data_IF_072194898130
#
_entry.id   IF_072194898130
#
_cell.length_a   1.000
_cell.length_b   1.000
_cell.length_c   1.000
_cell.angle_alpha   90.00
_cell.angle_beta   90.00
_cell.angle_gamma   90.00
#
_symmetry.space_group_name_H-M   'P 1'
#
loop_
_entity.id
_entity.type
_entity.pdbx_description
1 polymer ?
#
# COMPACT_ATOMS: atom_id res chain seq x y z
N UNK A 1 10.50 -81.61 34.69
CA UNK A 1 10.42 -80.57 34.84
C UNK A 1 10.90 -78.95 34.65
N UNK A 2 9.69 -78.73 34.75
CA UNK A 2 10.42 -76.46 34.53
C UNK A 2 11.46 -76.12 33.47
N UNK A 3 11.17 -75.91 31.94
CA UNK A 3 10.82 -74.66 31.98
C UNK A 3 11.69 -73.49 31.43
N UNK A 4 11.75 -72.76 30.17
CA UNK A 4 11.89 -71.74 29.81
C UNK A 4 11.66 -71.13 29.09
N UNK A 5 10.82 -70.47 28.46
CA UNK A 5 10.17 -69.68 27.08
C UNK A 5 11.02 -68.84 26.92
N UNK A 6 11.76 -69.02 25.40
CA UNK A 6 12.52 -67.98 24.98
C UNK A 6 11.59 -67.26 23.75
N UNK A 7 11.35 -65.69 24.26
CA UNK A 7 10.71 -64.64 23.92
C UNK A 7 11.74 -63.80 23.00
N UNK A 8 11.72 -63.99 21.51
CA UNK A 8 12.27 -63.14 20.61
C UNK A 8 11.61 -61.76 20.76
N UNK A 9 11.70 -60.82 20.95
CA UNK A 9 11.34 -59.60 21.11
C UNK A 9 12.37 -58.68 19.91
N UNK A 10 11.75 -58.70 18.74
CA UNK A 10 12.11 -57.57 17.60
C UNK A 10 12.06 -56.91 17.89
N UNK A 11 12.85 -55.70 17.81
CA UNK A 11 12.74 -54.32 17.96
C UNK A 11 12.07 -53.44 16.44
N UNK A 12 11.00 -52.91 16.60
CA UNK A 12 11.00 -52.24 15.58
C UNK A 12 11.40 -50.81 15.75
N UNK A 13 12.42 -50.56 15.08
CA UNK A 13 13.17 -49.12 15.02
C UNK A 13 12.27 -48.11 13.86
N UNK A 14 11.15 -47.60 14.90
CA UNK A 14 10.23 -46.65 13.61
C UNK A 14 11.38 -45.35 13.87
N UNK A 15 11.96 -45.27 12.35
CA UNK A 15 12.51 -43.78 12.01
C UNK A 15 10.79 -42.92 12.10
N UNK A 16 10.73 -41.84 13.24
CA UNK A 16 9.88 -40.64 12.75
C UNK A 16 10.82 -39.81 11.35
N UNK A 17 10.56 -39.85 10.58
CA UNK A 17 10.40 -39.02 9.85
C UNK A 17 9.92 -37.48 9.98
N UNK A 18 10.43 -36.54 10.65
CA UNK A 18 9.74 -36.02 11.17
C UNK A 18 9.68 -34.61 9.59
N UNK A 19 8.82 -34.86 9.09
CA UNK A 19 8.51 -33.62 7.43
C UNK A 19 8.41 -32.02 8.32
N UNK A 20 9.78 -31.64 8.16
CA UNK A 20 9.79 -30.16 8.62
C UNK A 20 8.46 -29.55 7.54
N UNK A 21 7.95 -28.53 8.38
CA UNK A 21 6.85 -27.88 7.95
C UNK A 21 7.34 -27.09 6.27
N UNK A 22 6.88 -27.68 5.64
CA UNK A 22 7.04 -26.64 4.32
C UNK A 22 7.38 -25.03 4.90
N UNK A 23 8.56 -24.60 4.71
CA UNK A 23 7.75 -22.80 4.67
C UNK A 23 7.14 -22.16 3.16
N UNK A 24 6.34 -21.51 3.60
CA UNK A 24 5.52 -21.13 2.41
C UNK A 24 6.55 -20.10 1.76
N UNK A 25 6.77 -20.27 0.87
CA UNK A 25 8.09 -19.76 -0.25
C UNK A 25 7.00 -18.26 -0.46
N UNK A 26 7.43 -17.05 0.38
CA UNK A 26 7.18 -16.17 -0.04
C UNK A 26 7.10 -15.85 -1.81
N UNK A 27 5.98 -15.15 -1.96
CA UNK A 27 6.16 -14.64 -3.12
C UNK A 27 7.37 -13.51 -3.53
N UNK A 28 7.38 -13.85 -4.36
CA UNK A 28 9.38 -12.84 -4.55
C UNK A 28 8.82 -11.52 -4.83
N UNK A 29 7.88 -11.52 -5.76
CA UNK A 29 7.03 -10.43 -6.36
C UNK A 29 6.26 -9.75 -4.85
N UNK A 30 6.35 -8.41 -4.48
CA UNK A 30 5.44 -7.70 -3.81
C UNK A 30 4.17 -7.72 -4.08
N UNK A 31 3.00 -7.42 -3.43
CA UNK A 31 1.68 -7.46 -3.01
C UNK A 31 1.72 -6.67 -4.05
N UNK A 32 1.83 -4.89 -4.17
CA UNK A 32 1.76 -3.56 -4.63
C UNK A 32 2.10 -3.62 -6.00
N UNK A 33 2.82 -4.56 -6.52
CA UNK A 33 3.08 -4.73 -7.75
C UNK A 33 2.77 -5.44 -8.86
N UNK A 34 1.59 -5.86 -8.07
CA UNK A 34 0.57 -6.42 -9.10
C UNK A 34 -0.65 -6.53 -7.82
N UNK A 35 -1.36 -5.64 -7.55
CA UNK A 35 -2.42 -4.70 -6.16
C UNK A 35 -3.51 -5.52 -6.46
N UNK A 36 -4.05 -6.06 -7.56
CA UNK A 36 -5.34 -6.97 -8.68
C UNK A 36 -4.99 -8.97 -8.83
N UNK A 37 -3.74 -8.76 -8.34
CA UNK A 37 -3.34 -10.04 -8.71
C UNK A 37 -2.94 -10.49 -10.26
N UNK A 38 -3.23 -11.46 -10.87
CA UNK A 38 -2.68 -11.88 -11.89
C UNK A 38 -3.88 -11.78 -12.96
N UNK A 39 -3.42 -10.63 -13.74
CA UNK A 39 -4.73 -10.42 -14.79
C UNK A 39 -4.77 -11.37 -15.81
N UNK A 40 -6.23 -12.10 -15.67
CA UNK A 40 -6.80 -12.97 -16.86
C UNK A 40 -7.17 -11.59 -17.90
N UNK A 41 -6.86 -12.19 -19.24
CA UNK A 41 -7.24 -11.51 -20.07
C UNK A 41 -8.92 -11.30 -20.22
N UNK A 42 -9.18 -10.21 -19.86
CA UNK A 42 -10.65 -9.33 -19.73
C UNK A 42 -11.37 -9.08 -20.87
N UNK A 43 -12.01 -9.86 -21.98
CA UNK A 43 -12.55 -9.49 -22.89
C UNK A 43 -13.01 -7.71 -23.22
N UNK A 44 -12.49 -7.20 -23.69
CA UNK A 44 -12.97 -5.73 -23.82
C UNK A 44 -14.26 -6.05 -24.40
N UNK A 45 -15.25 -5.61 -23.70
CA UNK A 45 -16.89 -5.26 -24.00
C UNK A 45 -17.19 -4.31 -24.60
N UNK A 46 -17.43 -4.08 -25.49
CA UNK A 46 -17.47 -2.66 -26.63
C UNK A 46 -18.26 -1.77 -25.53
N UNK A 47 -17.90 -0.56 -25.54
CA UNK A 47 -17.85 0.29 -24.36
C UNK A 47 -19.86 0.98 -25.02
N UNK A 48 -20.70 0.76 -24.70
CA UNK A 48 -22.23 1.69 -24.89
C UNK A 48 -22.19 3.26 -24.94
N UNK A 49 -21.53 3.56 -23.38
CA UNK A 49 -21.35 4.59 -23.11
C UNK A 49 -20.24 5.00 -22.12
N UNK A 50 -19.16 5.51 -22.88
CA UNK A 50 -18.29 5.88 -21.87
C UNK A 50 -18.01 6.53 -21.02
N UNK A 51 -18.53 7.78 -20.91
CA UNK A 51 -18.75 8.83 -20.54
C UNK A 51 -19.65 8.37 -18.59
N UNK A 52 -20.42 7.94 -18.75
CA UNK A 52 -21.08 7.66 -18.01
C UNK A 52 -20.04 5.95 -17.07
N UNK A 53 -19.48 5.39 -17.84
CA UNK A 53 -18.61 4.17 -16.88
C UNK A 53 -17.70 4.56 -16.14
N UNK A 54 -16.97 5.95 -17.09
CA UNK A 54 -16.02 6.59 -16.50
C UNK A 54 -16.20 7.10 -15.14
N UNK A 55 -17.64 7.90 -15.28
CA UNK A 55 -18.41 8.10 -14.01
C UNK A 55 -18.51 7.49 -12.85
N UNK A 56 -19.13 6.58 -13.18
CA UNK A 56 -19.25 5.40 -12.06
C UNK A 56 -17.65 5.05 -11.92
N UNK A 57 -17.28 4.70 -12.28
CA UNK A 57 -15.48 4.23 -11.83
C UNK A 57 -15.04 5.41 -10.95
N UNK A 58 -15.06 6.40 -11.32
CA UNK A 58 -14.74 7.44 -10.23
C UNK A 58 -15.14 7.60 -9.47
N UNK A 59 -16.63 7.80 -9.04
CA UNK A 59 -17.54 7.92 -8.02
C UNK A 59 -17.22 6.45 -7.01
N UNK A 60 -16.95 5.68 -7.55
CA UNK A 60 -16.38 4.23 -6.80
C UNK A 60 -15.10 4.41 -5.95
N UNK A 61 -14.19 5.19 -6.99
CA UNK A 61 -12.89 5.21 -6.49
C UNK A 61 -12.92 6.56 -4.83
N UNK A 62 -13.67 7.35 -5.64
CA UNK A 62 -14.21 8.32 -4.41
C UNK A 62 -14.45 7.54 -2.73
N UNK A 63 -15.74 6.84 -3.21
CA UNK A 63 -16.50 6.22 -2.00
C UNK A 63 -15.15 5.36 -1.10
N UNK A 64 -14.09 4.76 -1.88
CA UNK A 64 -12.95 4.07 -1.44
C UNK A 64 -12.10 4.86 -0.81
N UNK A 65 -11.81 6.19 -1.43
CA UNK A 65 -10.94 7.08 -0.87
C UNK A 65 -11.40 7.62 0.09
N UNK A 66 -13.00 7.97 0.33
CA UNK A 66 -13.38 8.23 1.78
C UNK A 66 -13.08 7.52 2.73
N UNK A 67 -13.47 6.00 2.58
CA UNK A 67 -13.17 4.75 2.93
C UNK A 67 -11.85 4.91 3.60
N UNK A 68 -10.61 4.96 2.78
CA UNK A 68 -9.17 5.08 3.47
C UNK A 68 -9.01 6.42 4.00
N UNK A 69 -9.53 6.98 3.73
CA UNK A 69 -8.96 8.92 4.56
C UNK A 69 -10.00 8.51 6.08
N UNK A 70 -10.94 7.93 6.17
CA UNK A 70 -11.50 7.56 7.20
C UNK A 70 -10.85 6.83 8.70
N UNK A 71 -10.99 5.64 7.84
CA UNK A 71 -9.47 4.37 8.41
C UNK A 71 -8.31 5.26 8.97
N UNK A 72 -7.65 5.77 8.04
CA UNK A 72 -6.06 6.46 8.93
C UNK A 72 -6.67 7.60 9.26
N UNK A 73 -7.22 8.48 9.05
CA UNK A 73 -7.66 9.37 10.36
C UNK A 73 -7.92 8.77 12.18
N UNK A 74 -9.12 7.76 12.00
CA UNK A 74 -9.14 7.09 13.27
C UNK A 74 -7.86 6.38 13.77
N UNK A 75 -7.02 5.93 13.32
CA UNK A 75 -5.95 5.04 13.68
C UNK A 75 -5.26 5.84 14.97
N UNK A 76 -5.24 7.59 14.95
CA UNK A 76 -4.10 8.14 15.59
C UNK A 76 -3.10 8.03 15.26
N UNK A 77 -2.32 7.95 14.29
CA UNK A 77 -1.15 8.05 14.47
C UNK A 77 -0.23 9.42 14.84
N UNK A 78 -0.96 10.56 15.32
CA UNK A 78 0.21 11.69 15.76
C UNK A 78 -0.08 10.71 17.09
N UNK A 79 -1.11 10.04 18.15
CA UNK A 79 -0.56 9.59 19.29
C UNK A 79 0.37 8.56 19.26
N UNK A 80 0.18 7.74 18.31
CA UNK A 80 0.98 6.05 18.31
C UNK A 80 2.81 6.78 18.08
N UNK A 81 2.65 7.52 17.07
CA UNK A 81 4.19 8.68 16.89
C UNK A 81 4.38 9.57 17.47
N UNK A 82 3.69 9.89 18.69
CA UNK A 82 3.89 10.96 19.92
C UNK A 82 5.45 11.60 19.82
N UNK A 83 6.46 10.57 20.38
CA UNK A 83 7.81 10.81 20.60
C UNK A 83 8.62 11.32 19.66
N UNK A 84 8.28 11.15 18.11
CA UNK A 84 9.02 11.98 17.29
C UNK A 84 8.27 13.29 16.80
N UNK A 85 7.11 13.39 16.94
CA UNK A 85 5.74 14.59 16.43
C UNK A 85 6.58 15.63 17.84
N UNK A 86 7.10 15.42 18.69
CA UNK A 86 7.35 16.37 19.90
C UNK A 86 8.87 17.18 19.55
N UNK A 87 9.76 15.86 19.57
CA UNK A 87 11.00 16.29 19.32
C UNK A 87 11.59 16.16 17.77
N UNK A 88 10.88 16.73 17.18
CA UNK A 88 11.52 16.39 15.04
C UNK A 88 10.75 17.91 14.51
N UNK A 89 11.96 18.96 14.19
CA UNK A 89 11.07 19.27 13.25
C UNK A 89 10.93 19.44 11.84
N UNK A 90 9.53 20.04 11.02
CA UNK A 90 9.26 19.39 9.40
C UNK A 90 10.57 19.08 9.06
N UNK A 91 11.90 19.78 8.96
CA UNK A 91 12.54 19.93 7.93
C UNK A 91 13.68 18.61 8.25
N UNK A 92 13.38 18.04 9.53
CA UNK A 92 15.13 17.49 10.23
C UNK A 92 15.39 16.29 9.36
N UNK A 93 13.77 15.14 8.46
CA UNK A 93 14.24 14.12 7.86
C UNK A 93 12.72 13.97 7.20
N UNK A 94 12.70 14.08 6.15
CA UNK A 94 11.80 13.72 5.28
C UNK A 94 11.80 13.27 3.72
N UNK A 95 11.36 12.05 3.86
CA UNK A 95 11.87 10.75 2.59
C UNK A 95 11.43 11.91 1.19
N UNK A 96 12.17 11.68 0.14
CA UNK A 96 11.86 12.49 -0.56
C UNK A 96 11.15 11.89 -1.89
N UNK A 97 11.72 10.10 -2.17
CA UNK A 97 10.83 9.24 -3.25
C UNK A 97 9.23 8.97 -2.63
N UNK A 98 8.97 9.23 -1.32
CA UNK A 98 7.34 9.65 -1.58
C UNK A 98 7.27 10.20 -2.13
N UNK A 99 5.65 10.45 -2.58
CA UNK A 99 5.02 11.88 -2.68
C UNK A 99 4.99 12.91 -1.84
N UNK A 100 5.18 14.03 -2.04
CA UNK A 100 5.39 15.23 -1.28
C UNK A 100 4.37 16.63 -1.60
N UNK A 101 5.11 17.83 -1.17
CA UNK A 101 4.68 19.06 -1.27
C UNK A 101 4.29 19.30 -2.73
N UNK A 102 5.33 19.06 -3.47
CA UNK A 102 5.13 19.51 -4.94
C UNK A 102 4.09 18.37 -5.49
N UNK A 103 3.97 16.49 -5.28
CA UNK A 103 2.99 16.29 -5.58
C UNK A 103 1.28 16.30 -5.17
N UNK A 104 1.72 17.06 -3.84
CA UNK A 104 0.43 17.55 -3.01
C UNK A 104 -0.09 18.93 -3.99
N UNK A 105 0.87 19.99 -3.83
CA UNK A 105 0.15 21.08 -4.49
C UNK A 105 -0.01 20.74 -6.34
N UNK A 106 0.58 19.91 -6.82
CA UNK A 106 0.36 19.32 -8.22
C UNK A 106 -1.46 18.81 -8.58
N UNK A 107 -1.58 18.03 -7.38
CA UNK A 107 -3.28 17.39 -7.45
C UNK A 107 -4.20 18.56 -6.83
N UNK A 108 -3.35 18.82 -5.78
CA UNK A 108 -4.59 20.30 -5.56
C UNK A 108 -4.68 21.36 -6.95
N UNK A 109 -4.00 21.60 -7.74
CA UNK A 109 -3.75 22.25 -9.38
C UNK A 109 -4.82 22.33 -9.84
N UNK A 110 -5.47 20.78 -9.77
CA UNK A 110 -6.85 20.40 -10.54
C UNK A 110 -7.71 20.82 -10.27
N UNK A 111 -8.01 21.23 -9.52
CA UNK A 111 -9.12 22.38 -8.86
C UNK A 111 -8.89 23.77 -9.47
N UNK A 112 -8.36 24.43 -9.32
CA UNK A 112 -7.90 25.56 -9.51
C UNK A 112 -7.28 26.33 -10.81
N UNK A 113 -7.65 25.14 -12.14
CA UNK A 113 -7.41 25.10 -13.38
C UNK A 113 -8.75 25.48 -14.51
N UNK A 114 -9.94 25.07 -13.95
CA UNK A 114 -11.20 25.65 -14.73
C UNK A 114 -11.99 26.39 -13.07
N UNK A 115 -12.92 27.39 -13.91
CA UNK A 115 -14.09 27.99 -12.50
C UNK A 115 -14.98 26.95 -12.64
N UNK A 116 -15.45 25.77 -12.89
CA UNK A 116 -16.63 24.95 -12.63
C UNK A 116 -15.87 23.60 -12.82
N UNK A 117 -16.34 22.55 -11.50
CA UNK A 117 -15.94 21.36 -11.01
C UNK A 117 -14.98 20.78 -12.04
N UNK A 118 -13.97 20.15 -10.97
CA UNK A 118 -13.39 18.97 -11.56
C UNK A 118 -13.42 17.63 -12.61
N UNK A 119 -13.45 18.36 -13.82
CA UNK A 119 -13.96 17.32 -14.89
C UNK A 119 -13.81 15.63 -14.60
N UNK A 120 -14.62 15.26 -14.89
CA UNK A 120 -14.40 13.48 -14.03
C UNK A 120 -12.94 13.04 -15.53
N UNK A 121 -13.21 13.55 -16.60
CA UNK A 121 -11.80 13.58 -17.69
C UNK A 121 -10.80 13.42 -17.06
N UNK A 122 -10.87 14.93 -15.99
CA UNK A 122 -9.43 15.38 -15.55
C UNK A 122 -8.84 14.38 -14.89
N UNK A 123 -9.86 14.11 -13.62
CA UNK A 123 -9.55 12.53 -12.99
C UNK A 123 -8.78 11.84 -13.48
N UNK A 124 -9.01 11.19 -14.27
CA UNK A 124 -8.86 10.12 -15.28
C UNK A 124 -7.52 10.58 -15.94
N UNK A 125 -7.27 11.18 -16.27
CA UNK A 125 -5.43 11.73 -16.99
C UNK A 125 -4.70 11.58 -15.58
N UNK A 126 -5.57 11.79 -14.73
CA UNK A 126 -4.31 12.06 -13.53
C UNK A 126 -4.37 10.78 -12.50
N UNK A 127 -5.30 9.43 -13.49
CA UNK A 127 -5.30 8.22 -12.41
C UNK A 127 -3.89 7.09 -12.64
N UNK A 128 -2.66 7.44 -13.99
CA UNK A 128 -1.48 7.37 -13.96
C UNK A 128 -0.97 7.41 -12.94
N UNK A 129 -0.73 9.07 -12.22
CA UNK A 129 -0.02 9.79 -11.57
C UNK A 129 -0.24 9.01 -10.08
N UNK A 130 -1.71 9.31 -9.75
CA UNK A 130 -2.01 8.43 -8.61
C UNK A 130 -1.37 7.14 -8.38
N UNK A 131 -1.85 6.13 -9.52
CA UNK A 131 -0.99 4.77 -9.28
C UNK A 131 -0.06 4.57 -8.97
N UNK A 132 0.96 5.38 -9.51
CA UNK A 132 2.65 5.29 -9.23
C UNK A 132 2.53 5.97 -8.10
N UNK A 133 1.85 6.78 -7.38
CA UNK A 133 2.39 7.28 -5.80
C UNK A 133 1.57 6.77 -4.65
N UNK A 134 0.72 5.94 -5.00
CA UNK A 134 -0.10 4.98 -4.15
C UNK A 134 0.97 4.01 -4.17
N UNK A 135 1.68 3.14 -5.44
CA UNK A 135 2.73 2.31 -5.20
C UNK A 135 4.04 3.11 -4.62
N UNK A 136 4.56 3.96 -4.64
CA UNK A 136 5.54 4.49 -3.71
C UNK A 136 5.28 4.69 -2.45
N UNK A 137 3.69 4.79 -1.99
CA UNK A 137 3.46 4.71 -0.44
C UNK A 137 3.55 3.36 -0.14
N UNK A 138 2.71 2.42 -0.99
CA UNK A 138 2.65 0.95 -0.48
C UNK A 138 4.26 0.23 -1.00
N UNK A 139 5.75 0.58 -0.68
CA UNK A 139 6.89 0.27 -0.56
C UNK A 139 6.96 1.08 0.72
N UNK A 140 7.00 2.55 1.22
CA UNK A 140 6.63 2.88 2.23
C UNK A 140 6.53 2.10 3.44
N UNK A 141 5.28 1.48 2.86
CA UNK A 141 4.36 0.91 3.90
C UNK A 141 4.53 -0.40 4.17
N UNK A 142 5.68 -1.04 3.50
CA UNK A 142 5.91 -2.45 3.64
C UNK A 142 6.99 -2.10 4.30
N UNK A 143 7.85 -1.27 4.16
CA UNK A 143 8.93 -1.08 5.27
C UNK A 143 8.83 -0.54 6.17
N UNK A 144 8.01 0.03 6.88
CA UNK A 144 7.24 0.80 8.00
C UNK A 144 6.64 -0.51 8.60
N UNK A 145 6.30 -1.48 8.58
CA UNK A 145 5.59 -2.55 8.90
C UNK A 145 6.77 -3.31 9.07
N UNK A 146 7.81 -3.95 8.05
CA UNK A 146 9.37 -4.70 8.64
C UNK A 146 9.44 -4.33 9.83
N UNK A 147 9.90 -3.01 9.90
CA UNK A 147 10.63 -2.35 10.70
C UNK A 147 10.05 -2.49 12.15
N UNK A 148 8.74 -2.67 12.16
CA UNK A 148 8.05 -2.32 13.33
C UNK A 148 7.75 -3.23 14.37
N UNK A 149 7.85 -2.98 15.61
CA UNK A 149 8.35 -3.94 17.17
C UNK A 149 7.17 -3.81 17.81
N UNK A 150 6.49 -2.66 17.74
CA UNK A 150 5.07 -2.78 18.47
C UNK A 150 3.75 -2.95 18.11
N UNK A 151 3.44 -3.98 18.99
CA UNK A 151 2.06 -4.77 17.97
C UNK A 151 1.11 -3.86 17.33
N UNK A 152 0.64 -2.68 18.46
CA UNK A 152 -0.06 -1.81 18.08
C UNK A 152 -0.08 -0.47 17.09
N UNK A 153 1.16 -0.39 16.94
CA UNK A 153 1.70 0.56 15.81
C UNK A 153 1.47 -0.21 14.14
N UNK A 154 2.01 -1.75 14.52
CA UNK A 154 2.28 -2.30 12.98
C UNK A 154 0.48 -2.85 12.60
N UNK A 155 -0.41 -3.11 13.95
CA UNK A 155 -1.39 -3.36 13.38
C UNK A 155 -2.33 -2.18 12.89
N UNK A 156 -2.09 -1.35 13.27
CA UNK A 156 -2.82 0.33 12.83
C UNK A 156 -1.80 0.45 10.92
N UNK A 157 -0.55 0.15 10.78
CA UNK A 157 0.23 0.03 9.57
C UNK A 157 -0.86 -0.61 8.58
N UNK A 158 -0.88 -2.16 9.29
CA UNK A 158 -1.65 -2.64 8.38
C UNK A 158 -2.66 -2.34 8.08
N UNK A 159 -3.72 -2.29 8.57
CA UNK A 159 -4.86 -1.20 8.12
C UNK A 159 -4.67 -0.58 7.11
N UNK A 160 -3.81 0.40 7.13
CA UNK A 160 -3.80 1.22 6.49
C UNK A 160 -3.10 0.47 4.83
N UNK A 161 -2.20 -0.19 4.83
CA UNK A 161 -1.65 -0.82 3.91
C UNK A 161 -2.89 -1.67 3.17
N UNK A 162 -3.80 -2.31 3.90
CA UNK A 162 -4.84 -2.76 3.19
C UNK A 162 -5.74 -2.19 2.93
N UNK A 163 -6.17 -0.87 3.03
CA UNK A 163 -6.99 0.21 2.10
C UNK A 163 -6.09 0.85 1.06
N UNK A 164 -4.92 0.95 1.40
CA UNK A 164 -4.08 1.57 0.67
C UNK A 164 -3.59 0.82 -0.68
N UNK A 165 -3.71 -0.94 -0.69
CA UNK A 165 -3.66 -1.87 -1.35
C UNK A 165 -4.94 -1.64 -2.56
N UNK A 166 -5.97 -1.70 -1.99
CA UNK A 166 -7.28 -2.10 -2.26
C UNK A 166 -7.65 -0.92 -3.45
N UNK A 167 -7.09 0.90 -2.70
CA UNK A 167 -7.17 1.68 -3.27
C UNK A 167 -6.32 1.65 -4.91
N UNK A 168 -5.20 1.38 -4.44
CA UNK A 168 -4.11 1.07 -5.47
C UNK A 168 -4.37 -0.04 -6.57
N UNK A 169 -5.73 -0.95 -6.51
CA UNK A 169 -6.39 -2.08 -6.92
C UNK A 169 -7.19 -1.42 -7.72
N UNK A 170 -8.10 -0.31 -7.39
CA UNK A 170 -9.29 0.08 -7.61
C UNK A 170 -8.80 0.99 -8.84
N UNK A 171 -7.84 1.89 -8.65
CA UNK A 171 -7.40 2.92 -9.63
C UNK A 171 -6.94 2.05 -10.61
N UNK A 172 -5.91 0.53 -11.03
CA UNK A 172 -5.72 -0.51 -11.35
C UNK A 172 -6.93 -0.90 -12.63
N UNK A 173 -7.86 -1.17 -12.09
CA UNK A 173 -8.86 -1.35 -12.52
C UNK A 173 -9.19 -0.36 -13.55
N UNK A 174 -9.98 0.77 -12.93
CA UNK A 174 -9.91 1.87 -13.73
C UNK A 174 -9.16 2.21 -15.11
N UNK A 175 -7.89 2.02 -14.69
CA UNK A 175 -6.69 2.88 -15.88
C UNK A 175 -7.09 1.50 -17.56
N UNK A 176 -7.32 0.47 -16.41
CA UNK A 176 -7.47 -1.08 -17.70
C UNK A 176 -8.66 -0.71 -18.35
N UNK A 177 -9.67 -0.39 -17.72
CA UNK A 177 -10.89 -0.32 -18.64
C UNK A 177 -11.14 0.88 -19.22
N UNK A 178 -10.45 2.04 -18.87
CA UNK A 178 -10.37 3.17 -20.03
C UNK A 178 -9.14 2.82 -21.08
N UNK A 179 -9.56 2.92 -22.29
CA UNK A 179 -8.48 2.59 -23.76
C UNK A 179 -7.45 4.03 -23.63
N UNK A 180 -8.09 4.89 -23.86
CA UNK A 180 -6.57 5.93 -23.68
C UNK A 180 -5.74 6.17 -22.85
N UNK A 181 -5.83 5.61 -21.99
CA UNK A 181 -4.98 5.45 -20.37
C UNK A 181 -4.22 4.44 -20.61
N UNK A 182 -2.86 4.83 -20.41
CA UNK A 182 -1.88 3.40 -19.82
C UNK A 182 -1.16 3.40 -18.55
N UNK A 183 -1.35 2.01 -18.22
CA UNK A 183 -0.81 1.92 -16.94
C UNK A 183 0.17 2.25 -16.57
N UNK A 184 1.31 3.26 -15.71
CA UNK A 184 2.62 3.35 -15.59
C UNK A 184 3.63 2.09 -15.59
N UNK A 185 4.54 2.69 -15.58
CA UNK A 185 5.69 1.78 -15.04
C UNK A 185 5.52 1.13 -13.91
N UNK A 186 5.62 0.37 -13.31
CA UNK A 186 5.57 -0.38 -12.13
C UNK A 186 7.12 -0.08 -10.68
N UNK A 187 6.68 0.41 -9.80
CA UNK A 187 7.67 1.06 -8.87
C UNK A 187 8.57 0.04 -8.15
N UNK A 188 9.45 0.12 -8.34
CA UNK A 188 10.43 -0.84 -7.42
C UNK A 188 10.39 -0.41 -6.21
N UNK A 189 11.04 -1.84 -5.25
CA UNK A 189 11.79 -1.35 -4.02
C UNK A 189 12.50 -0.91 -4.08
N UNK A 190 13.50 -0.69 -4.97
CA UNK A 190 14.80 0.45 -5.10
C UNK A 190 14.38 1.98 -5.11
N UNK A 191 13.29 2.64 -5.16
CA UNK A 191 13.08 3.60 -5.09
C UNK A 191 13.40 4.44 -3.62
N UNK A 192 13.68 3.31 -2.39
CA UNK A 192 14.06 3.28 -1.52
C UNK A 192 15.40 3.01 -1.23
N UNK A 193 16.41 3.59 -1.14
CA UNK A 193 18.20 3.63 -1.02
C UNK A 193 18.12 3.02 0.44
N UNK A 194 19.06 2.07 0.45
CA UNK A 194 19.83 1.15 1.31
C UNK A 194 19.92 1.89 2.55
N UNK A 195 20.53 2.97 2.39
CA UNK A 195 20.53 3.95 3.86
C UNK A 195 19.12 4.30 4.77
N UNK A 196 18.23 4.78 3.59
CA UNK A 196 16.71 4.87 3.98
C UNK A 196 16.30 3.53 4.59
N UNK A 197 16.85 2.35 4.18
CA UNK A 197 16.02 0.64 4.65
C UNK A 197 17.03 0.35 5.71
N UNK A 198 18.09 0.99 5.96
CA UNK A 198 18.77 0.44 7.20
C UNK A 198 19.03 1.54 8.35
N UNK A 199 18.17 2.96 8.59
CA UNK A 199 18.54 3.74 9.35
C UNK A 199 19.72 2.84 10.29
N UNK A 200 20.27 4.02 10.73
CA UNK A 200 21.64 4.06 11.51
C UNK A 200 21.09 4.02 13.14
N UNK A 201 20.17 4.30 13.18
CA UNK A 201 19.11 4.31 14.42
C UNK A 201 17.53 4.63 14.57
N UNK A 202 17.61 4.35 15.99
CA UNK A 202 15.48 3.84 15.75
C UNK A 202 15.32 5.88 15.71
N UNK A 203 15.74 6.42 16.44
CA UNK A 203 15.53 8.18 16.33
C UNK A 203 14.61 8.37 14.27
N UNK A 204 16.44 7.98 13.45
CA UNK A 204 16.11 8.25 12.47
C UNK A 204 15.17 7.54 11.30
N UNK A 205 14.52 6.43 12.36
CA UNK A 205 13.59 5.58 11.60
C UNK A 205 12.23 5.79 12.17
N UNK A 206 12.60 6.39 12.75
CA UNK A 206 11.02 7.18 13.49
C UNK A 206 10.49 8.44 13.21
N UNK A 207 11.89 9.13 12.39
CA UNK A 207 11.39 9.94 12.08
C UNK A 207 10.80 10.12 10.53
N UNK A 208 11.68 8.98 9.92
CA UNK A 208 11.47 8.59 8.17
C UNK A 208 9.74 8.07 8.56
N UNK A 209 9.86 7.36 9.20
CA UNK A 209 8.02 6.51 9.65
C UNK A 209 7.01 7.51 9.61
N UNK A 210 7.12 8.74 10.67
CA UNK A 210 6.52 9.71 10.87
C UNK A 210 6.45 10.65 9.80
N UNK A 211 7.51 10.91 8.98
CA UNK A 211 7.73 11.73 7.25
C UNK A 211 6.62 10.85 6.17
N UNK A 212 6.83 9.63 6.38
CA UNK A 212 5.93 8.93 5.57
C UNK A 212 4.41 9.30 5.74
N UNK A 213 3.88 8.59 6.86
CA UNK A 213 2.79 9.34 7.51
C UNK A 213 2.01 10.37 7.21
N UNK A 214 2.53 11.58 7.72
CA UNK A 214 2.20 12.95 7.27
C UNK A 214 2.03 13.24 6.36
N UNK A 215 3.15 12.99 4.96
CA UNK A 215 2.59 13.08 3.52
C UNK A 215 1.58 12.23 3.09
N UNK A 216 1.58 10.94 3.86
CA UNK A 216 0.42 10.21 3.01
C UNK A 216 -0.92 10.81 3.48
N UNK A 217 -0.92 11.25 4.84
CA UNK A 217 -1.88 12.09 5.37
C UNK A 217 -2.47 13.36 4.08
N UNK A 218 -1.15 13.84 3.76
CA UNK A 218 -1.89 15.32 2.96
C UNK A 218 -1.70 15.06 1.79
N UNK A 219 -1.65 13.83 1.67
CA UNK A 219 -1.48 13.35 -0.28
C UNK A 219 -3.37 13.20 0.02
N UNK A 220 -4.00 12.39 0.61
CA UNK A 220 -4.66 12.08 0.98
C UNK A 220 -5.74 13.43 1.19
N UNK A 221 -5.60 14.09 1.77
CA UNK A 221 -6.36 15.05 2.09
C UNK A 221 -6.11 16.27 0.36
N UNK A 222 -5.58 16.16 -0.04
CA UNK A 222 -5.41 16.93 -1.48
C UNK A 222 -6.22 16.12 -2.30
N UNK A 223 -6.16 14.97 -2.68
CA UNK A 223 -7.34 13.83 -3.66
C UNK A 223 -9.03 14.34 -2.88
N UNK A 224 -8.75 14.46 -1.89
CA UNK A 224 -9.99 14.49 -0.50
C UNK A 224 -10.82 16.11 -1.47
N UNK A 225 -9.81 17.05 -1.77
CA UNK A 225 -10.61 17.90 -2.64
C UNK A 225 -10.61 18.02 -3.89
N UNK A 226 -10.28 17.27 -4.52
CA UNK A 226 -10.73 16.83 -6.12
C UNK A 226 -11.78 16.27 -6.01
N UNK A 227 -12.13 14.83 -4.98
CA UNK A 227 -13.13 14.28 -5.09
C UNK A 227 -14.38 14.88 -4.49
N UNK A 228 -13.94 16.44 -3.78
CA UNK A 228 -15.08 17.12 -3.13
C UNK A 228 -16.09 16.49 -2.41
N UNK A 229 -15.83 15.65 -1.08
CA UNK A 229 -17.06 15.08 -0.39
C UNK A 229 -16.18 15.56 1.27
#
# INVERSE_FOLDING_TARGET
MFVARGYLLISALVVAVIAAPSGQTKSQVPRWHLPCGSTVETETSAIVNFNDEVRDSIERLSLLHQLTMTDYLNRDYEFLYERVRIGVHDHQYIPNWVPGKKDVNLVKGMINAEPQTVSVYCIANYLPKLHMDLQKFAVAFEELMEDETSPTIFEALRATQTYLMEMLCEVENIIMDLPPIRLPKRVSRSIMSRTERNPLDDTRRLIRDWGVLMKYRDYLHAWKHVFNY
#
